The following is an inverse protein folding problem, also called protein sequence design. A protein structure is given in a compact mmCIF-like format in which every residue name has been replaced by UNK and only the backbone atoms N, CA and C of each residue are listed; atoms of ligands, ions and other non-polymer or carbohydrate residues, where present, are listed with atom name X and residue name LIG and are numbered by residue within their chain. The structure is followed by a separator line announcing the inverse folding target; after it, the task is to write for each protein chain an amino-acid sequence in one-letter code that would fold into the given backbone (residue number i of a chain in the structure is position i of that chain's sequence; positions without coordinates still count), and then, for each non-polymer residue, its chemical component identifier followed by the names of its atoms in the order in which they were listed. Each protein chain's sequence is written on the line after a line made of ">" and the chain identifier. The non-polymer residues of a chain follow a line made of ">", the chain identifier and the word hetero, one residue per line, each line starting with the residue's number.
data_IF_695158736674
#
_entry.id   IF_695158736674
#
_cell.length_a   1.000
_cell.length_b   1.000
_cell.length_c   1.000
_cell.angle_alpha   90.00
_cell.angle_beta   90.00
_cell.angle_gamma   90.00
#
_symmetry.space_group_name_H-M   'P 1'
#
loop_
_entity.id
_entity.type
_entity.pdbx_description
1 polymer ?
#
# COMPACT_ATOMS: atom_id res chain seq x y z
N UNK A 1 -11.95 -14.19 -1.53
CA UNK A 1 -10.71 -13.28 -1.90
C UNK A 1 -9.45 -13.52 -0.86
N UNK A 2 -8.27 -13.82 -1.20
CA UNK A 2 -7.26 -13.34 -0.23
C UNK A 2 -7.29 -12.27 0.78
N UNK A 3 -6.66 -12.37 1.73
CA UNK A 3 -6.95 -11.60 3.00
C UNK A 3 -6.12 -10.44 2.85
N UNK A 4 -4.62 -10.42 2.16
CA UNK A 4 -4.17 -9.44 1.85
C UNK A 4 -4.33 -8.66 0.56
N UNK A 5 -4.89 -9.11 -0.32
CA UNK A 5 -5.18 -8.63 -1.34
C UNK A 5 -6.68 -7.58 -0.78
N UNK A 6 -7.73 -7.85 0.23
CA UNK A 6 -8.38 -7.67 0.26
C UNK A 6 -8.27 -6.44 0.96
N UNK A 7 -6.63 -6.56 2.00
CA UNK A 7 -6.57 -5.45 3.23
C UNK A 7 -5.72 -4.13 1.70
N UNK A 8 -5.47 -4.69 0.51
CA UNK A 8 -4.73 -3.51 -0.45
C UNK A 8 -6.19 -3.08 -0.61
N UNK A 9 -7.07 -3.93 -1.26
CA UNK A 9 -8.16 -2.97 -1.75
C UNK A 9 -8.67 -2.05 -0.84
N UNK A 10 -8.80 -2.17 0.34
CA UNK A 10 -9.50 -1.42 1.56
C UNK A 10 -8.41 -0.23 1.39
N UNK A 11 -7.14 -0.41 1.16
CA UNK A 11 -6.21 1.12 1.12
C UNK A 11 -6.90 1.80 -0.38
N UNK A 12 -6.81 1.26 -1.22
CA UNK A 12 -7.31 1.65 -2.14
C UNK A 12 -8.63 2.61 -2.17
N UNK A 13 -9.60 1.88 -1.34
CA UNK A 13 -11.06 2.62 -1.03
C UNK A 13 -10.73 3.73 0.23
N UNK A 14 -9.34 3.86 0.85
CA UNK A 14 -9.37 4.76 2.12
C UNK A 14 -9.13 6.30 0.95
N UNK A 15 -7.63 5.78 -0.45
CA UNK A 15 -7.44 6.77 -1.06
C UNK A 15 -8.36 7.47 -1.87
N UNK A 16 -9.87 6.63 -2.62
CA UNK A 16 -10.95 6.89 -3.05
C UNK A 16 -11.48 7.91 -2.37
N UNK A 17 -11.88 7.48 -0.93
CA UNK A 17 -12.95 8.28 -0.05
C UNK A 17 -11.88 9.35 0.26
N UNK A 18 -10.55 9.92 0.07
CA UNK A 18 -9.63 11.14 0.27
C UNK A 18 -9.76 11.94 -0.79
N UNK A 19 -10.55 11.57 -1.96
CA UNK A 19 -10.25 12.33 -3.13
C UNK A 19 -8.74 11.83 -4.12
N UNK A 20 -8.03 10.77 -3.62
CA UNK A 20 -6.86 10.46 -4.42
C UNK A 20 -7.09 9.73 -5.27
N UNK A 21 -6.19 8.91 -6.36
CA UNK A 21 -6.35 8.34 -7.10
C UNK A 21 -6.77 6.36 -6.10
N UNK A 22 -7.46 5.83 -6.64
CA UNK A 22 -7.70 4.36 -6.07
C UNK A 22 -6.91 3.33 -5.94
N UNK A 23 -5.76 3.82 -5.91
CA UNK A 23 -4.77 2.70 -5.41
C UNK A 23 -4.22 2.22 -4.11
N UNK A 24 -4.41 0.90 -3.97
CA UNK A 24 -3.67 0.15 -2.14
C UNK A 24 -2.60 -0.49 -2.58
N UNK A 25 -1.94 -1.01 -1.43
CA UNK A 25 -0.98 -1.92 -1.46
C UNK A 25 -0.57 -2.04 0.30
N UNK A 26 -0.24 -3.32 0.04
CA UNK A 26 0.12 -3.82 1.54
C UNK A 26 1.79 -4.85 1.24
N UNK A 27 2.48 -4.60 2.06
CA UNK A 27 3.29 -5.63 2.35
C UNK A 27 3.68 -6.40 3.29
N UNK A 28 3.19 -7.89 2.90
CA UNK A 28 3.47 -9.00 3.66
C UNK A 28 4.73 -9.56 3.88
N UNK A 29 5.52 -9.91 5.38
CA UNK A 29 6.46 -10.41 5.34
C UNK A 29 5.92 -11.64 6.36
N UNK A 30 6.08 -12.45 5.97
CA UNK A 30 5.99 -13.88 6.97
C UNK A 30 4.44 -14.03 7.31
N UNK A 31 3.50 -14.25 6.50
CA UNK A 31 2.32 -14.16 6.77
C UNK A 31 1.62 -12.98 7.76
N UNK A 32 2.65 -11.57 7.76
CA UNK A 32 2.05 -10.59 8.33
C UNK A 32 2.21 -9.16 7.77
N UNK A 33 1.30 -8.20 7.96
CA UNK A 33 1.27 -7.12 7.37
C UNK A 33 1.98 -6.25 8.01
N UNK A 34 3.06 -5.78 7.41
CA UNK A 34 4.47 -4.96 7.88
C UNK A 34 4.08 -3.15 7.68
N UNK A 35 3.67 -3.16 6.37
CA UNK A 35 3.04 -1.95 5.77
C UNK A 35 2.07 -1.96 5.29
N UNK A 36 1.22 -0.50 4.77
CA UNK A 36 0.16 -0.97 4.25
C UNK A 36 -0.02 1.04 3.97
N UNK A 37 -0.42 1.33 2.45
CA UNK A 37 -0.87 2.65 2.23
C UNK A 37 -1.63 2.23 0.64
N UNK A 38 -1.71 3.37 0.46
CA UNK A 38 -2.10 3.89 -0.76
C UNK A 38 -1.99 5.26 -1.58
N UNK A 39 -2.34 5.28 -2.72
CA UNK A 39 -1.36 6.52 -3.81
C UNK A 39 -2.49 7.76 -2.70
N UNK A 40 -1.30 8.50 -2.67
CA UNK A 40 -1.49 9.56 -1.90
C UNK A 40 -0.89 11.01 -2.94
N UNK A 41 -0.47 11.07 -3.90
CA UNK A 41 -0.16 11.83 -5.09
C UNK A 41 -0.91 12.97 -4.85
N UNK A 42 -2.67 13.27 -5.04
CA UNK A 42 -3.33 14.19 -4.62
C UNK A 42 -3.27 14.77 -3.38
N UNK A 43 -3.84 13.76 -2.20
CA UNK A 43 -3.66 14.25 -1.04
C UNK A 43 -2.57 14.75 -0.06
N UNK A 44 -1.48 14.81 -0.59
CA UNK A 44 -0.01 15.61 -0.19
C UNK A 44 0.50 16.21 -1.54
N UNK A 45 0.00 16.22 -2.14
CA UNK A 45 0.60 17.14 -3.90
C UNK A 45 2.27 16.70 -3.64
N UNK A 46 2.32 15.28 -3.73
CA UNK A 46 3.47 14.71 -3.53
C UNK A 46 3.59 13.45 -5.44
N UNK A 47 4.57 14.04 -6.33
CA UNK A 47 4.31 13.05 -7.31
C UNK A 47 5.11 11.43 -6.86
N UNK A 48 5.82 11.46 -6.16
CA UNK A 48 6.25 10.20 -5.30
C UNK A 48 5.77 9.36 -4.11
N UNK A 49 4.35 10.25 -4.38
CA UNK A 49 3.79 8.83 -3.25
C UNK A 49 2.59 8.15 -3.83
N UNK A 50 3.16 7.27 -4.20
CA UNK A 50 2.79 5.86 -5.00
C UNK A 50 2.14 4.99 -4.05
N UNK A 51 1.17 4.04 -3.96
CA UNK A 51 0.86 2.79 -3.50
C UNK A 51 1.87 2.43 -2.52
N UNK A 52 2.86 1.66 -3.42
CA UNK A 52 3.72 1.06 -3.46
C UNK A 52 4.68 1.56 -1.81
N UNK A 53 4.73 3.41 -2.42
CA UNK A 53 6.17 4.09 -1.72
C UNK A 53 5.39 4.04 -0.75
N UNK A 54 3.98 4.79 -0.30
CA UNK A 54 3.36 4.65 0.87
C UNK A 54 3.46 3.31 1.85
N UNK A 55 3.15 2.34 1.62
CA UNK A 55 3.18 0.71 1.79
C UNK A 55 4.93 0.94 2.49
N UNK A 56 5.76 0.95 1.78
CA UNK A 56 7.47 0.98 2.43
C UNK A 56 7.24 2.62 3.69
N UNK A 57 7.08 3.70 3.37
CA UNK A 57 6.62 4.49 4.69
C UNK A 57 6.43 4.05 5.46
N UNK A 58 5.27 3.47 5.75
CA UNK A 58 4.34 2.72 6.89
C UNK A 58 5.17 1.58 7.13
N UNK A 59 5.81 0.79 6.47
CA UNK A 59 6.60 -0.15 7.08
C UNK A 59 7.54 0.47 7.65
N UNK A 60 7.95 1.56 8.00
CA UNK A 60 9.53 2.29 8.30
C UNK A 60 9.99 1.08 8.15
N UNK A 61 11.42 2.14 8.57
CA UNK A 61 12.89 1.11 7.86
C UNK A 61 13.01 -0.13 8.19
N UNK A 62 13.04 -1.29 7.46
CA UNK A 62 13.37 -2.54 7.93
C UNK A 62 14.77 -2.89 7.00
N UNK A 63 14.77 -4.29 7.99
CA UNK A 63 16.37 -4.42 7.26
C UNK A 63 16.42 -5.26 5.78
N UNK A 64 16.94 -5.12 4.79
CA UNK A 64 17.04 -5.90 3.97
C UNK A 64 16.66 -6.82 3.49
N UNK A 65 17.08 -8.03 4.55
CA UNK A 65 16.46 -9.45 4.80
C UNK A 65 14.91 -8.91 4.76
N UNK A 66 14.47 -8.50 5.53
CA UNK A 66 13.06 -8.21 5.77
C UNK A 66 12.39 -8.03 4.25
N UNK A 67 12.55 -7.00 3.46
CA UNK A 67 11.89 -6.85 2.22
C UNK A 67 12.45 -8.23 1.04
N UNK A 68 13.66 -8.45 1.31
CA UNK A 68 13.72 -9.76 0.20
C UNK A 68 12.79 -10.84 0.69
N UNK A 69 12.03 -10.72 1.81
CA UNK A 69 11.44 -11.80 1.61
C UNK A 69 9.69 -11.51 2.22
N UNK A 70 9.52 -10.20 1.28
CA UNK A 70 8.48 -9.70 1.56
C UNK A 70 7.67 -9.97 0.20
N UNK A 71 6.21 -10.03 0.53
CA UNK A 71 5.37 -9.95 -0.92
C UNK A 71 4.92 -8.42 -0.78
N UNK A 72 4.72 -7.65 -1.88
CA UNK A 72 4.15 -6.58 -1.98
C UNK A 72 2.36 -6.85 -2.84
N UNK A 73 1.34 -6.07 -2.14
CA UNK A 73 -0.05 -7.08 -2.80
C UNK A 73 -0.36 -5.86 -3.14
N UNK A 74 -0.75 -4.92 -4.74
CA UNK A 74 -0.95 -4.23 -4.97
C UNK A 74 -2.31 -3.89 -5.93
N UNK A 75 -3.76 -3.37 -5.81
CA UNK A 75 -4.74 -3.39 -6.17
C UNK A 75 -5.39 -1.72 -6.66
N UNK A 76 -5.94 -1.71 -7.89
CA UNK A 76 -6.77 -0.50 -8.45
C UNK A 76 -8.09 -0.53 -8.41
N UNK A 77 -8.98 -0.03 -8.09
CA UNK A 77 -9.92 -0.02 -7.82
C UNK A 77 -10.64 0.79 -9.41
N UNK A 78 -11.17 0.23 -10.14
CA UNK A 78 -11.94 0.97 -11.60
C UNK A 78 -13.22 1.77 -10.78
N UNK A 79 -13.50 2.61 -11.13
CA UNK A 79 -14.78 3.56 -10.83
C UNK A 79 -15.38 3.86 -12.28
#
# INVERSE_FOLDING_TARGET
>A
MDAFMQAAIDEARKGLAEGGIPIGSVIVHRGQIIGRGHNRRVQKGSSVLHGEMDAFENAGRQAASVYAESVLYLSLIHI
#
